data_IF_242971131271
#
_entry.id   IF_242971131271
#
_cell.length_a   1.000
_cell.length_b   1.000
_cell.length_c   1.000
_cell.angle_alpha   90.00
_cell.angle_beta   90.00
_cell.angle_gamma   90.00
#
_symmetry.space_group_name_H-M   'P 1'
#
loop_
_entity.id
_entity.type
_entity.pdbx_description
1 polymer ?
#
# COMPACT_ATOMS: atom_id res chain seq x y z
N UNK A 1 -2.49 33.02 -15.63
CA UNK A 1 -2.99 32.24 -14.38
C UNK A 1 -2.35 30.97 -14.73
N UNK A 2 -1.41 30.59 -13.98
CA UNK A 2 -0.85 29.72 -13.82
C UNK A 2 -2.31 28.11 -13.77
N UNK A 3 -2.48 26.91 -14.28
CA UNK A 3 -3.27 25.84 -13.87
C UNK A 3 -2.86 25.48 -12.56
N UNK A 4 -3.41 25.28 -11.73
CA UNK A 4 -3.07 24.52 -10.15
C UNK A 4 -2.76 23.34 -11.04
N UNK A 5 -1.95 22.45 -10.50
CA UNK A 5 -1.34 20.84 -10.78
C UNK A 5 -2.25 19.99 -10.22
N UNK A 6 -2.43 19.18 -10.89
CA UNK A 6 -3.60 18.06 -10.76
C UNK A 6 -2.83 16.83 -10.49
N UNK A 7 -1.60 16.34 -11.45
CA UNK A 7 -1.24 14.89 -11.49
C UNK A 7 0.36 15.39 -10.71
N UNK A 8 0.38 14.14 -10.44
CA UNK A 8 1.75 14.05 -9.45
C UNK A 8 2.53 12.61 -9.55
N UNK A 9 4.02 12.87 -10.11
CA UNK A 9 4.43 11.36 -10.59
C UNK A 9 5.57 11.55 -9.59
N UNK A 10 5.86 10.27 -8.45
CA UNK A 10 7.60 10.37 -8.48
C UNK A 10 8.64 9.60 -9.21
N UNK A 11 9.58 10.17 -9.30
CA UNK A 11 10.35 9.79 -9.77
C UNK A 11 11.51 8.56 -9.38
N UNK A 12 11.68 7.51 -10.32
CA UNK A 12 12.29 6.28 -9.53
C UNK A 12 13.18 6.73 -9.04
N UNK A 13 14.12 7.08 -8.66
CA UNK A 13 14.56 7.36 -7.12
C UNK A 13 13.89 8.17 -5.68
N UNK A 14 13.11 8.69 -6.15
CA UNK A 14 11.80 8.38 -5.06
C UNK A 14 10.65 7.47 -4.52
N UNK A 15 10.98 6.50 -5.12
CA UNK A 15 10.36 5.21 -4.78
C UNK A 15 10.27 4.57 -3.56
N UNK A 16 9.62 4.82 -2.62
CA UNK A 16 10.41 3.84 -0.86
C UNK A 16 11.05 2.89 -1.83
N UNK A 17 12.33 2.76 -0.53
CA UNK A 17 12.40 1.04 -0.31
C UNK A 17 12.23 0.32 1.05
N UNK A 18 11.15 0.67 1.55
CA UNK A 18 10.44 0.22 3.44
C UNK A 18 9.12 0.72 2.77
N UNK A 19 8.26 -0.55 3.49
CA UNK A 19 7.26 -0.49 3.81
C UNK A 19 6.89 0.33 5.30
N UNK A 20 5.94 0.93 5.35
CA UNK A 20 5.52 1.14 6.50
C UNK A 20 4.39 0.85 7.41
N UNK A 21 4.56 -0.48 8.36
CA UNK A 21 3.46 -0.87 9.23
C UNK A 21 3.01 -0.04 10.25
N UNK A 22 1.60 0.25 10.12
CA UNK A 22 1.07 0.87 10.72
C UNK A 22 0.31 0.73 12.27
N UNK A 23 0.44 -0.76 12.12
CA UNK A 23 0.57 -1.73 13.34
C UNK A 23 1.51 -1.39 14.31
N UNK A 24 2.08 -0.90 14.17
CA UNK A 24 3.59 -0.81 14.83
C UNK A 24 3.57 0.64 15.77
N UNK A 25 2.12 1.36 15.02
CA UNK A 25 1.62 2.98 16.13
C UNK A 25 1.06 3.04 16.62
N UNK A 26 0.22 1.78 16.45
CA UNK A 26 -1.02 2.22 16.94
C UNK A 26 -1.38 2.03 17.91
N UNK A 27 -2.37 3.03 19.07
CA UNK A 27 -2.12 3.22 20.45
C UNK A 27 -3.47 1.57 21.07
N UNK A 28 -4.27 1.40 19.67
CA UNK A 28 -5.06 0.07 20.06
C UNK A 28 -4.55 -0.60 18.88
N UNK A 29 -3.80 -1.21 19.22
CA UNK A 29 -3.39 -2.33 18.30
C UNK A 29 -4.30 -3.54 17.85
N UNK A 30 -4.37 -3.78 16.22
CA UNK A 30 -5.63 -5.07 16.26
C UNK A 30 -5.11 -6.16 16.37
N UNK A 31 -6.63 -7.22 16.73
CA UNK A 31 -6.48 -8.17 17.64
C UNK A 31 -6.05 -9.15 16.57
N UNK A 32 -5.39 -10.36 16.58
CA UNK A 32 -5.26 -11.15 15.33
C UNK A 32 -6.67 -11.85 15.38
N UNK A 33 -6.92 -12.77 13.45
CA UNK A 33 -7.53 -13.05 13.41
C UNK A 33 -7.77 -14.61 14.30
N UNK A 34 -8.74 -15.12 14.52
CA UNK A 34 -8.85 -16.47 15.27
C UNK A 34 -9.08 -17.57 14.58
N UNK A 35 -8.24 -18.88 14.51
CA UNK A 35 -8.60 -19.51 13.69
C UNK A 35 -9.98 -20.64 14.11
N UNK A 36 -10.35 -20.66 12.76
CA UNK A 36 -12.12 -20.92 13.02
C UNK A 36 -11.87 -22.41 13.63
N UNK A 37 -11.16 -23.10 13.54
CA UNK A 37 -11.21 -24.46 14.31
C UNK A 37 -10.67 -24.66 15.93
N UNK A 38 -9.43 -24.04 15.74
CA UNK A 38 -9.03 -23.66 17.20
C UNK A 38 -9.26 -23.04 18.06
N UNK A 39 -9.82 -22.00 17.99
CA UNK A 39 -10.80 -20.75 18.38
C UNK A 39 -9.06 -19.68 19.29
N UNK A 40 -8.00 -20.28 18.64
CA UNK A 40 -7.01 -19.43 19.14
C UNK A 40 -6.35 -18.69 18.11
N UNK A 41 -5.63 -17.52 18.82
CA UNK A 41 -4.92 -16.88 17.35
C UNK A 41 -4.38 -17.41 16.13
N UNK A 42 -4.24 -17.06 14.96
CA UNK A 42 -3.88 -17.61 13.85
C UNK A 42 -2.04 -17.33 13.91
N UNK A 43 -1.33 -18.47 13.60
CA UNK A 43 -0.32 -18.09 13.39
C UNK A 43 0.55 -17.85 12.08
N UNK A 44 1.52 -17.25 12.12
CA UNK A 44 1.97 -17.40 10.29
C UNK A 44 2.23 -18.43 9.36
N UNK A 45 2.60 -19.81 10.21
CA UNK A 45 2.02 -20.83 9.89
C UNK A 45 0.71 -21.49 9.13
N UNK A 46 -0.69 -21.00 9.88
CA UNK A 46 -1.87 -20.79 9.54
C UNK A 46 -1.67 -19.98 8.58
N UNK A 47 -1.41 -18.85 8.13
CA UNK A 47 -1.85 -17.80 6.92
C UNK A 47 -0.96 -18.34 5.83
N UNK A 48 0.31 -19.15 5.76
CA UNK A 48 0.67 -19.50 4.91
C UNK A 48 0.31 -20.62 4.32
N UNK A 49 -0.51 -21.15 4.49
CA UNK A 49 -1.56 -22.08 3.14
C UNK A 49 -2.48 -21.12 2.01
N UNK A 50 -2.59 -19.62 2.61
CA UNK A 50 -2.71 -18.91 1.51
C UNK A 50 -2.34 -17.99 0.81
N UNK A 51 -1.32 -17.59 1.32
CA UNK A 51 -0.30 -16.55 1.74
C UNK A 51 1.33 -17.37 2.02
N UNK A 52 2.36 -16.12 1.70
CA UNK A 52 3.81 -16.92 1.50
C UNK A 52 3.77 -16.44 2.67
N UNK A 53 4.79 -17.59 3.60
CA UNK A 53 5.46 -17.14 4.96
C UNK A 53 5.98 -15.68 5.47
N UNK A 54 6.38 -15.19 4.53
CA UNK A 54 7.05 -13.76 4.58
C UNK A 54 5.98 -12.48 4.47
N UNK A 55 4.64 -12.57 3.76
CA UNK A 55 3.45 -12.07 4.12
C UNK A 55 2.77 -12.55 5.23
N UNK A 56 2.75 -13.68 5.95
CA UNK A 56 1.93 -13.98 7.06
C UNK A 56 2.39 -13.58 8.09
N UNK A 57 3.91 -13.46 7.90
CA UNK A 57 4.88 -12.67 9.16
C UNK A 57 4.38 -11.38 9.50
N UNK A 58 4.76 -10.79 8.31
CA UNK A 58 4.14 -9.09 8.01
C UNK A 58 2.69 -8.80 8.27
N UNK A 59 2.07 -9.44 8.32
CA UNK A 59 0.55 -9.70 8.35
C UNK A 59 0.33 -9.51 9.90
N UNK A 60 1.06 -10.42 10.53
CA UNK A 60 1.01 -10.50 12.30
C UNK A 60 1.87 -9.68 12.89
N UNK A 61 2.67 -8.59 12.44
CA UNK A 61 4.15 -8.11 12.74
C UNK A 61 3.08 -6.48 13.10
N UNK A 62 3.01 -6.44 14.73
CA UNK A 62 2.97 -5.12 15.34
C UNK A 62 4.22 -4.14 15.74
N UNK A 63 5.18 -4.68 15.76
CA UNK A 63 6.19 -4.03 16.51
C UNK A 63 7.38 -2.95 15.60
N UNK A 64 7.51 -3.95 14.32
CA UNK A 64 8.38 -2.97 13.32
C UNK A 64 7.62 -2.07 12.48
N UNK A 65 8.35 -0.86 12.56
CA UNK A 65 7.60 0.40 11.81
C UNK A 65 7.99 0.13 10.25
N UNK A 66 9.45 0.04 10.26
CA UNK A 66 9.68 0.07 8.91
C UNK A 66 10.42 -1.94 8.30
N UNK A 67 9.93 -1.72 7.04
CA UNK A 67 9.70 -3.17 6.91
C UNK A 67 10.78 -3.23 5.10
N UNK A 68 12.38 -3.42 5.34
CA UNK A 68 12.50 -3.67 4.29
C UNK A 68 11.55 -3.82 2.66
N UNK A 69 11.64 -3.74 1.37
CA UNK A 69 11.59 -4.08 0.78
C UNK A 69 12.13 -5.16 -0.14
N UNK A 70 12.09 -6.08 -0.22
CA UNK A 70 13.17 -6.79 -1.08
C UNK A 70 13.87 -6.11 -2.35
N UNK A 71 14.87 -6.62 -2.56
CA UNK A 71 15.57 -5.94 -4.15
C UNK A 71 14.49 -6.94 -5.21
N UNK A 72 14.60 -8.03 -5.16
CA UNK A 72 13.96 -8.67 -6.53
C UNK A 72 12.46 -8.12 -6.53
N UNK A 73 11.86 -7.24 -5.57
CA UNK A 73 10.24 -6.69 -5.49
C UNK A 73 10.53 -4.72 -5.75
N UNK A 74 11.98 -4.39 -5.49
CA UNK A 74 12.02 -3.12 -5.82
C UNK A 74 12.29 -3.03 -7.60
N UNK A 75 13.07 -4.30 -8.09
CA UNK A 75 13.15 -4.12 -8.97
C UNK A 75 11.91 -4.14 -10.05
N UNK A 76 11.06 -4.73 -10.04
CA UNK A 76 9.67 -4.90 -10.17
C UNK A 76 8.93 -3.43 -10.03
N UNK A 77 8.96 -3.37 -8.90
CA UNK A 77 8.22 -1.61 -8.90
C UNK A 77 8.88 -0.60 -9.96
N UNK A 78 9.88 -0.71 -10.62
CA UNK A 78 10.82 0.28 -11.25
C UNK A 78 10.24 0.12 -12.65
N UNK A 79 8.89 -1.21 -12.95
CA UNK A 79 8.21 -1.26 -14.37
C UNK A 79 6.86 -0.41 -14.15
N UNK A 80 6.66 -0.26 -13.29
CA UNK A 80 5.29 0.09 -12.91
C UNK A 80 4.97 0.97 -12.13
N UNK A 81 5.82 1.58 -11.08
CA UNK A 81 5.52 2.73 -9.69
C UNK A 81 6.32 3.36 -10.71
N UNK A 82 6.12 5.16 -10.09
CA UNK A 82 5.34 5.34 -9.21
C UNK A 82 3.76 5.25 -10.54
N UNK A 83 2.40 5.14 -9.81
CA UNK A 83 1.09 5.24 -10.25
C UNK A 83 0.91 6.96 -9.79
N UNK A 84 -0.20 7.82 -10.72
CA UNK A 84 -0.17 9.21 -10.55
C UNK A 84 -1.09 9.06 -8.98
N UNK A 85 -0.95 10.18 -8.61
CA UNK A 85 -1.51 10.69 -7.64
C UNK A 85 -2.09 12.05 -8.31
N UNK A 86 -3.66 11.83 -7.90
CA UNK A 86 -4.59 12.59 -8.38
C UNK A 86 -5.56 13.86 -7.79
N UNK A 87 -5.53 14.96 -8.13
CA UNK A 87 -6.21 16.12 -7.33
C UNK A 87 -7.43 15.40 -7.82
N UNK A 88 -8.66 15.55 -6.73
CA UNK A 88 -9.85 15.79 -7.37
C UNK A 88 -10.62 16.83 -6.98
N UNK A 89 -10.17 18.09 -7.73
CA UNK A 89 -10.90 18.87 -7.76
C UNK A 89 -12.17 19.26 -7.76
N UNK A 90 -12.81 18.85 -8.60
CA UNK A 90 -14.29 18.51 -9.19
C UNK A 90 -15.03 18.29 -8.14
N UNK A 91 -14.92 16.49 -7.40
CA UNK A 91 -15.13 16.36 -5.96
C UNK A 91 -14.92 17.31 -4.76
N UNK A 92 -14.04 17.59 -4.42
CA UNK A 92 -13.99 19.40 -3.44
C UNK A 92 -15.08 19.83 -3.66
N UNK A 93 -15.28 20.53 -4.90
CA UNK A 93 -15.86 21.28 -5.19
C UNK A 93 -17.88 20.90 -4.88
N UNK A 94 -17.77 19.96 -5.40
CA UNK A 94 -19.07 19.18 -5.29
C UNK A 94 -19.23 19.12 -3.76
N UNK A 95 -18.45 19.06 -3.15
CA UNK A 95 -18.64 18.56 -1.75
C UNK A 95 -18.85 20.06 -0.61
N UNK A 96 -18.25 20.88 -1.29
CA UNK A 96 -18.20 22.41 -1.09
C UNK A 96 -17.07 22.08 0.15
N UNK A 97 -15.91 21.53 0.15
CA UNK A 97 -15.15 21.03 1.59
C UNK A 97 -13.77 22.08 1.11
N UNK A 98 -13.28 22.14 2.50
CA UNK A 98 -11.91 23.01 1.83
C UNK A 98 -10.42 21.80 1.78
N UNK A 99 -11.19 20.63 2.24
CA UNK A 99 -10.25 19.64 2.20
C UNK A 99 -9.25 18.96 0.96
N UNK A 100 -8.40 19.01 0.59
CA UNK A 100 -7.69 18.51 -0.41
C UNK A 100 -8.10 17.20 -0.58
N UNK A 101 -8.93 16.27 -1.64
CA UNK A 101 -8.92 15.36 -1.94
C UNK A 101 -8.22 14.45 -2.91
N UNK A 102 -7.35 13.65 -2.69
CA UNK A 102 -6.74 12.71 -3.61
C UNK A 102 -6.87 11.35 -4.13
N UNK A 103 -6.70 11.06 -5.42
CA UNK A 103 -6.76 9.83 -5.45
C UNK A 103 -5.28 9.34 -6.19
N UNK A 104 -5.44 7.51 -5.85
CA UNK A 104 -4.21 6.94 -6.47
C UNK A 104 -4.50 6.50 -7.98
N UNK A 105 -4.65 6.79 -8.98
CA UNK A 105 -4.72 6.29 -10.29
C UNK A 105 -3.85 5.14 -10.23
N UNK A 106 -4.39 3.73 -10.62
CA UNK A 106 -4.13 2.50 -10.62
C UNK A 106 -4.53 1.71 -12.09
N UNK A 107 -5.50 2.66 -13.00
CA UNK A 107 -6.08 2.48 -13.95
C UNK A 107 -4.63 1.51 -15.17
N UNK A 108 -3.73 2.31 -15.54
CA UNK A 108 -2.63 2.56 -15.97
C UNK A 108 -1.97 1.29 -16.21
N UNK A 109 -1.94 0.61 -14.98
CA UNK A 109 -1.48 -0.78 -14.60
C UNK A 109 -1.82 -1.63 -15.39
N UNK A 110 -3.15 -2.16 -15.57
CA UNK A 110 -3.96 -3.16 -16.05
C UNK A 110 -3.17 -3.35 -17.60
N UNK A 111 -2.74 -2.39 -18.59
CA UNK A 111 -2.46 -2.39 -19.70
C UNK A 111 -0.43 -2.73 -19.98
N UNK A 112 0.34 -3.02 -18.81
CA UNK A 112 1.49 -3.27 -18.29
C UNK A 112 1.55 -4.64 -18.04
N UNK A 113 0.61 -5.04 -17.54
CA UNK A 113 0.20 -6.53 -17.51
C UNK A 113 0.21 -7.56 -18.33
N UNK A 114 -0.17 -7.44 -19.62
CA UNK A 114 0.06 -8.05 -20.74
C UNK A 114 0.96 -8.01 -22.08
N UNK A 115 2.35 -7.36 -21.44
CA UNK A 115 3.59 -6.96 -22.49
C UNK A 115 4.86 -7.99 -22.02
N UNK A 116 4.46 -8.81 -20.92
CA UNK A 116 5.63 -9.94 -20.31
C UNK A 116 5.16 -11.35 -21.21
#
# INVERSE_FOLDING_TARGET
>A
MLSKQKKFILQENDIPTQWYNIQADMVNKPLPPLNPKTKQPVTAEDLSHIFSLECSKQELDTEHRWIDIPEAVLDKYKYYRSTPLVRAYALEKALDTPAHIYFKNEEERSTLNFEV
#
